data_IF_519781321885
#
_entry.id   IF_519781321885
#
_cell.length_a   1.000
_cell.length_b   1.000
_cell.length_c   1.000
_cell.angle_alpha   90.00
_cell.angle_beta   90.00
_cell.angle_gamma   90.00
#
_symmetry.space_group_name_H-M   'P 1'
#
loop_
_entity.id
_entity.type
_entity.pdbx_description
1 polymer ?
#
# COMPACT_ATOMS: atom_id res chain seq x y z
N UNK A 1 30.96 13.46 -5.55
CA UNK A 1 30.78 12.92 -4.10
C UNK A 1 30.91 11.26 -4.08
N UNK A 2 31.10 10.87 -3.14
CA UNK A 2 30.98 9.45 -3.01
C UNK A 2 30.14 8.56 -4.17
N UNK A 3 29.32 8.88 -4.38
CA UNK A 3 27.86 8.42 -5.30
C UNK A 3 28.43 9.01 -6.60
N UNK A 4 28.58 9.66 -6.67
CA UNK A 4 29.54 10.38 -8.66
C UNK A 4 30.37 9.10 -8.68
N UNK A 5 31.51 8.87 -8.02
CA UNK A 5 31.93 7.59 -8.07
C UNK A 5 31.35 6.06 -8.64
N UNK A 6 31.32 6.13 -6.73
CA UNK A 6 30.09 4.41 -6.70
C UNK A 6 29.18 4.28 -7.35
N UNK A 7 28.45 5.03 -7.98
CA UNK A 7 27.36 4.81 -8.66
C UNK A 7 27.77 5.00 -10.75
N UNK A 8 29.33 5.41 -10.73
CA UNK A 8 29.42 6.06 -12.04
C UNK A 8 28.66 4.84 -12.89
N UNK A 9 27.99 5.30 -14.41
CA UNK A 9 28.02 4.38 -15.36
C UNK A 9 28.79 3.79 -15.92
N UNK A 10 30.40 4.42 -15.72
CA UNK A 10 31.40 3.93 -16.74
C UNK A 10 31.81 2.90 -15.87
N UNK A 11 32.75 1.68 -17.32
CA UNK A 11 33.21 0.79 -16.39
C UNK A 11 34.17 1.09 -15.37
N UNK A 12 33.90 0.43 -13.81
CA UNK A 12 35.15 0.55 -12.72
C UNK A 12 34.70 -0.77 -11.42
N UNK A 13 35.23 -0.59 -10.62
CA UNK A 13 35.02 -1.61 -8.97
C UNK A 13 35.39 -0.77 -8.14
N UNK A 14 33.85 -1.37 -7.41
CA UNK A 14 33.19 -0.31 -6.19
C UNK A 14 34.62 -0.49 -5.57
N UNK A 15 35.10 0.12 -4.75
CA UNK A 15 36.08 0.22 -3.31
C UNK A 15 35.71 -0.54 -2.50
N UNK A 16 34.48 -0.63 -2.08
CA UNK A 16 33.88 -1.22 -0.72
C UNK A 16 32.79 -1.71 -0.90
N UNK A 17 32.75 -3.22 -1.44
CA UNK A 17 31.56 -3.81 -1.51
C UNK A 17 30.70 -4.62 -0.27
N UNK A 18 29.42 -3.97 -0.84
CA UNK A 18 28.61 -5.02 0.46
C UNK A 18 28.18 -6.30 1.03
N UNK A 19 29.19 -7.32 1.43
CA UNK A 19 29.22 -8.57 1.66
C UNK A 19 28.59 -8.93 2.74
N UNK A 20 27.49 -8.15 3.26
CA UNK A 20 27.45 -8.67 4.57
C UNK A 20 25.22 -8.88 4.63
N UNK A 21 24.29 -9.30 3.81
CA UNK A 21 23.58 -8.70 3.41
C UNK A 21 22.57 -8.77 4.76
N UNK A 22 21.37 -7.64 4.54
CA UNK A 22 20.81 -7.50 5.54
C UNK A 22 19.65 -8.89 5.42
N UNK A 23 19.00 -9.20 6.45
CA UNK A 23 17.69 -10.10 6.83
C UNK A 23 16.69 -9.66 6.53
N UNK A 24 15.80 -9.88 5.60
CA UNK A 24 14.84 -9.49 5.61
C UNK A 24 14.70 -8.31 3.77
N UNK A 25 15.99 -8.07 3.50
CA UNK A 25 16.11 -7.58 2.48
C UNK A 25 16.10 -8.12 1.00
N UNK A 26 16.41 -7.72 0.24
CA UNK A 26 16.31 -8.05 -1.15
C UNK A 26 17.90 -8.56 -1.60
N UNK A 27 19.14 -8.70 -0.86
CA UNK A 27 20.53 -8.19 -0.85
C UNK A 27 20.79 -9.57 -0.90
N UNK A 28 20.55 -11.03 -0.33
CA UNK A 28 21.11 -11.93 -0.47
C UNK A 28 20.66 -13.00 -1.29
N UNK A 29 19.14 -13.01 -1.34
CA UNK A 29 18.20 -13.15 -3.06
C UNK A 29 18.91 -12.85 -4.27
N UNK A 30 19.11 -11.40 -4.03
CA UNK A 30 19.13 -10.29 -5.48
C UNK A 30 20.83 -11.06 -5.80
N UNK A 31 21.72 -10.91 -5.10
CA UNK A 31 22.86 -11.33 -5.34
C UNK A 31 22.96 -13.24 -5.88
N UNK A 32 22.81 -13.68 -5.17
CA UNK A 32 22.80 -15.28 -5.80
C UNK A 32 21.96 -15.02 -7.27
N UNK A 33 20.59 -14.71 -7.27
CA UNK A 33 19.87 -14.73 -8.67
C UNK A 33 20.47 -13.97 -10.30
N UNK A 34 21.46 -12.78 -9.54
CA UNK A 34 21.93 -12.51 -10.28
C UNK A 34 23.76 -12.16 -10.83
N UNK A 35 24.22 -13.31 -9.79
CA UNK A 35 25.51 -13.37 -9.63
C UNK A 35 26.33 -12.28 -9.16
N UNK A 36 26.19 -11.61 -8.64
CA UNK A 36 26.46 -10.26 -7.48
C UNK A 36 27.42 -10.62 -6.36
N UNK A 37 28.47 -10.34 -6.20
CA UNK A 37 29.08 -10.11 -5.09
C UNK A 37 29.21 -9.04 -4.33
N UNK A 38 28.52 -7.98 -4.65
CA UNK A 38 27.78 -6.87 -4.14
C UNK A 38 26.31 -6.42 -3.99
N UNK A 39 26.20 -6.58 -2.52
CA UNK A 39 24.54 -6.33 -2.27
C UNK A 39 24.13 -4.89 -3.14
N UNK A 40 24.85 -3.76 -3.54
CA UNK A 40 24.62 -2.46 -3.96
C UNK A 40 24.22 -2.95 -5.16
N UNK A 41 24.50 -3.58 -6.10
CA UNK A 41 23.74 -3.81 -7.14
C UNK A 41 22.24 -4.39 -6.94
N UNK A 42 21.87 -4.57 -5.62
CA UNK A 42 20.92 -5.42 -5.81
C UNK A 42 19.54 -3.71 -4.77
N UNK A 43 20.34 -3.64 -3.61
CA UNK A 43 19.74 -2.59 -2.80
C UNK A 43 19.07 -1.24 -3.37
N UNK A 44 19.94 -0.86 -4.51
CA UNK A 44 19.99 0.73 -4.74
C UNK A 44 18.78 0.38 -5.96
N UNK A 45 18.25 -1.07 -6.29
CA UNK A 45 16.85 -1.09 -7.21
C UNK A 45 15.90 -1.34 -6.08
N UNK A 46 15.96 -2.07 -5.43
CA UNK A 46 15.43 -2.69 -4.45
C UNK A 46 14.69 -1.77 -3.19
N UNK A 47 15.51 -0.69 -3.36
CA UNK A 47 14.82 0.50 -2.32
C UNK A 47 13.47 1.13 -2.68
N UNK A 48 13.03 0.98 -1.29
CA UNK A 48 11.87 1.88 -1.48
C UNK A 48 11.64 3.00 -2.03
N UNK A 49 13.03 3.79 -2.90
CA UNK A 49 13.44 5.37 -3.27
C UNK A 49 12.50 4.97 -4.14
N UNK A 50 12.29 3.78 -4.93
CA UNK A 50 11.77 3.89 -6.10
C UNK A 50 10.23 4.25 -6.20
N UNK A 51 9.63 3.97 -5.24
CA UNK A 51 8.15 4.42 -4.63
C UNK A 51 7.61 5.67 -5.10
N UNK A 52 8.43 7.33 -4.83
CA UNK A 52 8.58 8.11 -5.90
C UNK A 52 8.17 7.85 -6.79
N UNK A 53 8.47 7.66 -7.53
CA UNK A 53 7.73 7.19 -9.27
C UNK A 53 6.43 7.13 -9.26
N UNK A 54 6.36 5.44 -8.51
CA UNK A 54 4.83 5.09 -8.24
C UNK A 54 4.08 5.98 -7.82
N UNK A 55 4.06 7.12 -6.56
CA UNK A 55 3.39 7.95 -6.43
C UNK A 55 2.92 9.14 -7.39
N UNK A 56 4.05 9.36 -8.31
CA UNK A 56 3.82 10.33 -9.16
C UNK A 56 3.01 9.79 -10.51
N UNK A 57 3.01 8.44 -11.05
CA UNK A 57 1.91 8.05 -11.50
C UNK A 57 0.80 8.03 -11.00
N UNK A 58 0.32 7.67 -9.85
CA UNK A 58 -0.47 7.63 -9.07
C UNK A 58 -1.32 8.96 -8.83
N UNK A 59 -0.81 10.44 -9.12
CA UNK A 59 -1.17 10.98 -8.81
C UNK A 59 -1.95 11.42 -10.09
N UNK A 60 -1.22 11.12 -11.19
CA UNK A 60 -2.07 11.47 -12.33
C UNK A 60 -3.21 10.55 -12.75
N UNK A 61 -3.20 9.47 -11.85
CA UNK A 61 -4.17 8.29 -11.67
C UNK A 61 -5.41 8.97 -11.06
N UNK A 62 -5.10 9.87 -9.78
CA UNK A 62 -6.29 10.27 -8.62
C UNK A 62 -6.92 11.21 -9.76
N UNK A 63 -5.89 12.35 -10.41
CA UNK A 63 -6.35 13.09 -11.12
C UNK A 63 -7.78 12.37 -12.67
N UNK A 64 -7.13 11.64 -12.96
CA UNK A 64 -8.60 11.20 -14.02
C UNK A 64 -9.77 10.37 -13.03
N UNK A 65 -9.36 9.66 -12.03
CA UNK A 65 -10.37 8.97 -10.89
C UNK A 65 -11.28 10.82 -10.15
N UNK A 66 -10.85 11.55 -9.81
CA UNK A 66 -11.49 12.31 -9.56
C UNK A 66 -12.39 13.40 -10.39
N UNK A 67 -12.50 12.84 -12.10
CA UNK A 67 -13.59 13.53 -12.82
C UNK A 67 -14.35 12.66 -12.96
N UNK A 68 -14.78 11.18 -12.37
CA UNK A 68 -15.55 10.75 -12.38
C UNK A 68 -16.17 10.37 -10.97
N UNK A 69 -15.64 11.63 -10.04
CA UNK A 69 -16.50 11.41 -8.30
C UNK A 69 -15.49 10.58 -7.22
N UNK A 70 -14.71 9.96 -8.00
CA UNK A 70 -13.50 8.94 -7.28
C UNK A 70 -12.36 9.63 -6.23
N UNK A 71 -12.42 9.62 -5.18
CA UNK A 71 -11.40 9.87 -4.19
C UNK A 71 -11.16 8.86 -3.28
N UNK A 72 -9.67 9.26 -2.76
CA UNK A 72 -9.07 8.33 -1.96
C UNK A 72 -7.94 8.69 -0.85
N UNK A 73 -7.95 8.21 0.23
CA UNK A 73 -7.49 8.46 1.04
C UNK A 73 -7.22 6.95 2.24
N UNK A 74 -6.04 7.96 2.88
CA UNK A 74 -5.75 6.40 3.98
C UNK A 74 -5.12 6.83 5.07
N UNK A 75 -4.92 6.20 6.16
CA UNK A 75 -4.87 6.39 7.69
C UNK A 75 -4.35 5.29 8.23
N UNK A 76 -3.27 5.56 8.93
CA UNK A 76 -2.71 4.27 9.99
C UNK A 76 -3.81 4.04 10.91
N UNK A 77 -3.40 2.42 11.03
CA UNK A 77 -4.37 2.02 11.76
C UNK A 77 -4.20 1.31 12.84
N UNK A 78 -2.74 1.00 12.54
CA UNK A 78 -1.60 0.08 13.63
C UNK A 78 -0.40 0.26 13.22
N UNK A 79 0.39 0.26 14.49
CA UNK A 79 2.13 0.75 14.19
C UNK A 79 2.80 0.04 15.72
N UNK A 80 3.23 -0.79 15.18
CA UNK A 80 4.25 -1.41 16.38
C UNK A 80 3.33 -2.45 16.82
N UNK A 81 3.37 -2.49 18.08
CA UNK A 81 2.24 -2.78 19.33
C UNK A 81 0.70 -2.16 19.10
N UNK A 82 0.61 -1.00 19.00
CA UNK A 82 -0.25 -0.54 18.69
C UNK A 82 -1.36 -0.55 17.94
N UNK A 83 -2.82 -0.87 17.96
CA UNK A 83 -4.12 -0.38 17.63
C UNK A 83 -4.92 0.23 17.43
N UNK A 84 -5.54 0.89 16.53
CA UNK A 84 -6.90 2.02 16.55
C UNK A 84 -8.34 1.10 16.66
N UNK A 85 -9.16 0.66 17.63
CA UNK A 85 -10.44 0.91 17.55
C UNK A 85 -11.64 1.33 17.21
N UNK A 86 -10.91 2.31 16.63
CA UNK A 86 -11.81 3.59 16.19
C UNK A 86 -12.66 3.07 15.13
N UNK A 87 -13.99 2.96 14.93
CA UNK A 87 -14.87 3.23 13.91
C UNK A 87 -14.96 3.96 12.98
N UNK A 88 -14.28 5.37 13.49
CA UNK A 88 -14.33 6.14 12.42
C UNK A 88 -13.41 6.26 11.35
N UNK A 89 -13.91 7.01 10.11
CA UNK A 89 -13.09 6.68 9.20
C UNK A 89 -13.31 7.79 7.96
N UNK A 90 -11.55 8.62 8.16
CA UNK A 90 -11.54 9.76 7.48
C UNK A 90 -12.21 9.91 6.06
N UNK A 91 -12.97 10.57 5.77
CA UNK A 91 -13.44 10.61 4.01
C UNK A 91 -12.37 12.02 3.75
N UNK A 92 -12.45 12.39 2.44
CA UNK A 92 -11.83 13.04 1.33
C UNK A 92 -11.93 14.86 1.95
N UNK A 93 -12.79 14.91 2.68
CA UNK A 93 -12.16 16.31 3.16
C UNK A 93 -11.21 16.46 4.41
N UNK A 94 -10.99 15.09 5.00
CA UNK A 94 -10.39 14.85 6.50
C UNK A 94 -9.02 14.81 6.08
N UNK A 95 -8.30 14.67 4.93
CA UNK A 95 -7.36 14.40 4.07
C UNK A 95 -6.26 15.64 5.29
N UNK A 96 -6.19 17.10 4.88
CA UNK A 96 -5.47 17.78 5.98
C UNK A 96 -5.50 17.37 7.58
N UNK A 97 -6.39 17.02 7.98
CA UNK A 97 -6.44 16.34 9.82
C UNK A 97 -5.02 15.34 9.59
N UNK A 98 -5.32 14.48 8.46
CA UNK A 98 -4.77 13.28 8.34
C UNK A 98 -3.55 13.69 8.05
N UNK A 99 -3.10 14.36 7.12
CA UNK A 99 -1.37 14.78 6.79
C UNK A 99 -0.87 15.82 7.94
N UNK A 100 -2.34 16.29 8.93
CA UNK A 100 -1.41 17.36 10.16
C UNK A 100 -0.98 16.01 11.05
N UNK A 101 -1.27 14.91 11.33
CA UNK A 101 -0.88 13.75 12.47
C UNK A 101 0.70 13.34 11.82
N UNK A 102 1.24 13.05 12.92
CA UNK A 102 2.75 13.02 12.78
C UNK A 102 2.63 11.57 11.91
N UNK A 103 1.86 10.50 12.67
CA UNK A 103 1.89 9.04 12.01
C UNK A 103 0.50 8.39 11.15
N UNK A 104 -0.43 9.96 10.96
CA UNK A 104 -1.31 10.07 9.80
C UNK A 104 -1.97 8.94 10.64
N UNK A 105 -2.54 8.84 11.99
CA UNK A 105 -3.22 7.93 12.16
C UNK A 105 -5.17 9.07 12.35
N UNK A 106 -6.04 8.65 12.06
CA UNK A 106 -7.15 9.76 12.03
C UNK A 106 -7.83 9.50 13.61
N UNK A 107 -7.38 8.63 14.77
CA UNK A 107 -7.87 8.65 15.83
C UNK A 107 -6.68 9.32 16.99
N UNK A 108 -7.11 10.32 16.84
CA UNK A 108 -6.09 11.41 18.49
C UNK A 108 -5.65 10.19 19.06
N UNK A 109 -6.37 9.61 19.74
CA UNK A 109 -5.91 8.86 21.42
C UNK A 109 -5.05 7.72 20.85
N UNK A 110 -5.27 6.97 20.00
CA UNK A 110 -4.15 6.05 19.75
C UNK A 110 -3.30 6.73 19.08
N UNK A 111 -2.82 8.03 18.28
CA UNK A 111 -1.93 8.78 17.66
C UNK A 111 -0.58 8.93 18.68
N UNK A 112 -1.38 9.46 19.94
CA UNK A 112 -0.32 9.71 21.19
C UNK A 112 0.30 8.23 21.21
N UNK A 113 -0.29 6.99 21.31
CA UNK A 113 0.42 5.92 21.88
C UNK A 113 1.40 5.21 20.64
N UNK A 114 0.62 5.37 19.38
CA UNK A 114 1.58 5.08 18.47
C UNK A 114 2.98 6.05 18.69
N UNK A 115 2.82 7.46 18.62
CA UNK A 115 4.25 8.10 19.11
C UNK A 115 5.08 7.64 19.41
N UNK A 116 4.33 7.12 21.17
CA UNK A 116 5.60 6.94 22.44
C UNK A 116 6.12 5.28 21.93
N UNK A 117 5.28 4.85 21.24
CA UNK A 117 5.73 3.44 20.86
C UNK A 117 7.34 3.76 19.81
N UNK A 118 7.20 4.42 18.66
CA UNK A 118 7.88 5.13 17.59
C UNK A 118 9.38 5.89 18.85
N UNK A 119 8.86 6.36 19.61
CA UNK A 119 10.12 6.56 20.79
C UNK A 119 10.59 5.92 21.15
N UNK A 120 9.92 5.19 21.50
CA UNK A 120 10.22 3.52 22.57
C UNK A 120 11.50 2.97 21.93
N UNK A 121 10.97 2.72 20.38
CA UNK A 121 12.19 1.88 19.60
C UNK A 121 12.92 2.35 19.37
N UNK A 122 12.90 3.79 18.92
CA UNK A 122 14.54 4.38 18.29
C UNK A 122 15.12 4.93 19.22
N UNK A 123 15.14 4.75 20.80
CA UNK A 123 15.76 4.81 21.82
C UNK A 123 16.23 3.60 22.21
N UNK A 124 15.49 2.51 21.85
CA UNK A 124 16.01 0.36 22.24
C UNK A 124 17.05 0.70 20.58
N UNK A 125 17.06 1.63 19.46
CA UNK A 125 17.73 1.84 17.94
C UNK A 125 17.33 0.24 17.35
N UNK A 126 15.63 0.13 17.27
CA UNK A 126 14.79 -0.92 16.38
C UNK A 126 14.29 0.01 15.48
N UNK A 127 13.01 -0.72 14.51
CA UNK A 127 12.44 -0.48 14.37
C UNK A 127 10.69 -1.05 13.75
N UNK A 128 9.56 -0.27 13.82
CA UNK A 128 8.55 -0.94 13.71
C UNK A 128 8.15 -0.74 12.41
N UNK A 129 7.03 -1.98 12.29
CA UNK A 129 5.64 -1.94 10.99
C UNK A 129 4.51 -1.21 11.34
N UNK A 130 3.61 -1.87 10.53
CA UNK A 130 1.77 -1.58 11.13
C UNK A 130 1.20 -1.77 9.81
N UNK A 131 0.13 -1.29 9.65
CA UNK A 131 -1.00 -1.53 9.27
C UNK A 131 -1.77 0.11 8.77
N UNK A 132 -2.15 0.50 7.64
CA UNK A 132 -2.54 1.26 6.87
C UNK A 132 -3.58 0.56 6.26
N UNK A 133 -4.69 1.59 6.21
CA UNK A 133 -6.41 1.44 5.95
C UNK A 133 -6.29 2.28 4.31
N UNK A 134 -6.48 1.98 3.36
CA UNK A 134 -7.05 2.80 2.09
C UNK A 134 -8.17 3.05 1.65
N UNK A 135 -9.32 3.98 1.41
CA UNK A 135 -10.64 4.22 1.38
C UNK A 135 -10.80 4.60 0.13
N UNK A 136 -11.27 4.53 -1.13
CA UNK A 136 -11.70 4.79 -2.05
C UNK A 136 -13.00 5.21 -2.16
N UNK A 137 -13.59 6.41 -2.03
CA UNK A 137 -15.08 6.91 -2.24
C UNK A 137 -15.73 7.01 -3.67
N UNK A 138 -16.94 6.89 -3.60
CA UNK A 138 -17.78 7.46 -4.79
C UNK A 138 -17.11 6.16 -6.40
N UNK A 139 -17.16 5.32 -6.07
CA UNK A 139 -16.98 3.95 -6.75
C UNK A 139 -17.92 3.52 -8.03
N UNK A 140 -17.33 3.88 -9.07
CA UNK A 140 -18.59 3.28 -10.19
C UNK A 140 -19.02 1.49 -9.24
N UNK A 141 -20.08 1.28 -10.20
CA UNK A 141 -19.84 -0.39 -10.07
C UNK A 141 -19.68 -0.84 -11.21
N UNK A 142 -18.89 -2.32 -10.77
CA UNK A 142 -18.59 -2.98 -12.04
C UNK A 142 -17.69 -2.82 -12.53
N UNK A 143 -16.24 -2.27 -11.88
CA UNK A 143 -14.73 -1.95 -12.35
C UNK A 143 -14.64 -3.56 -11.80
N UNK A 144 -13.79 -4.14 -12.70
CA UNK A 144 -12.98 -5.79 -12.37
C UNK A 144 -14.20 -6.60 -13.10
N UNK A 145 -13.79 -7.80 -12.82
CA UNK A 145 -15.10 -8.90 -13.84
C UNK A 145 -14.57 -9.94 -13.15
N UNK A 146 -15.77 -10.82 -12.89
CA UNK A 146 -15.82 -12.27 -12.31
C UNK A 146 -15.40 -13.66 -13.08
N UNK A 147 -15.12 -13.24 -14.97
CA UNK A 147 -15.32 -13.70 -15.91
C UNK A 147 -13.72 -14.46 -15.62
N UNK A 148 -12.66 -14.08 -15.33
CA UNK A 148 -11.30 -14.72 -15.43
C UNK A 148 -10.83 -13.74 -14.68
N UNK A 149 -9.50 -14.90 -13.57
CA UNK A 149 -9.48 -14.66 -11.77
C UNK A 149 -8.48 -13.78 -12.44
N UNK A 150 -7.60 -13.28 -13.40
CA UNK A 150 -6.78 -11.86 -13.55
C UNK A 150 -7.30 -10.55 -13.80
N UNK A 151 -8.80 -11.00 -13.85
CA UNK A 151 -9.51 -9.66 -14.02
C UNK A 151 -10.79 -9.45 -12.91
N UNK A 152 -10.37 -10.10 -11.66
CA UNK A 152 -10.89 -9.67 -10.37
C UNK A 152 -10.25 -8.88 -9.71
N UNK A 153 -11.05 -7.48 -9.33
CA UNK A 153 -10.54 -6.46 -9.06
C UNK A 153 -9.71 -6.77 -7.57
N UNK A 154 -10.09 -7.33 -7.01
CA UNK A 154 -9.53 -7.72 -5.65
C UNK A 154 -8.27 -8.82 -5.69
N UNK A 155 -8.20 -9.23 -6.35
CA UNK A 155 -7.23 -9.78 -6.42
C UNK A 155 -5.77 -8.35 -7.42
N UNK A 156 -6.13 -7.63 -8.52
CA UNK A 156 -5.12 -6.72 -8.88
C UNK A 156 -5.08 -5.88 -7.89
N UNK A 157 -5.93 -5.50 -7.04
CA UNK A 157 -5.12 -5.17 -5.95
C UNK A 157 -4.44 -5.17 -5.29
N UNK A 158 -4.69 -6.84 -4.14
CA UNK A 158 -4.13 -7.32 -4.18
C UNK A 158 -2.09 -7.27 -4.36
N UNK A 159 -2.40 -7.64 -5.34
CA UNK A 159 -0.97 -7.58 -6.26
C UNK A 159 -0.15 -6.12 -6.14
N UNK A 160 -0.93 -5.48 -6.67
CA UNK A 160 -0.28 -3.72 -6.26
C UNK A 160 0.13 -2.84 -5.29
N UNK A 161 -0.58 -3.97 -4.51
CA UNK A 161 -0.31 -3.53 -2.88
C UNK A 161 0.64 -4.40 -2.34
N UNK A 162 0.72 -5.71 -2.43
CA UNK A 162 1.89 -6.60 -2.00
C UNK A 162 2.89 -6.35 -2.49
N UNK A 163 2.83 -5.45 -4.16
CA UNK A 163 4.12 -5.12 -4.72
C UNK A 163 4.70 -4.28 -4.28
N UNK A 164 4.28 -3.18 -3.00
CA UNK A 164 4.93 -2.11 -2.02
C UNK A 164 5.83 -3.08 -1.46
N UNK A 165 7.17 -2.65 -1.52
CA UNK A 165 8.56 -2.54 -0.89
C UNK A 165 7.75 -2.92 1.04
N UNK A 166 8.46 -3.72 1.54
CA UNK A 166 8.06 -4.27 3.20
C UNK A 166 6.43 -4.41 3.29
N UNK A 167 5.57 -4.83 1.93
CA UNK A 167 4.22 -5.23 2.35
C UNK A 167 4.33 -6.62 2.54
N UNK A 168 3.63 -7.39 3.29
CA UNK A 168 3.88 -8.92 3.83
C UNK A 168 2.60 -9.38 3.98
N UNK A 169 1.30 -8.39 4.11
CA UNK A 169 -0.47 -8.83 3.72
C UNK A 169 -1.09 -7.71 3.25
N UNK A 170 -2.12 -7.99 2.54
CA UNK A 170 -2.97 -7.34 1.93
C UNK A 170 -4.28 -8.04 2.94
N UNK A 171 -5.92 -7.18 2.62
CA UNK A 171 -6.76 -7.51 3.35
C UNK A 171 -7.71 -6.73 2.64
N UNK A 172 -8.82 -7.34 2.17
CA UNK A 172 -10.52 -6.39 1.33
C UNK A 172 -11.39 -6.27 2.29
N UNK A 173 -11.72 -5.10 2.84
CA UNK A 173 -12.85 -5.74 3.63
C UNK A 173 -12.01 -6.00 4.96
N UNK A 174 -13.38 -7.00 5.45
CA UNK A 174 -12.84 -7.63 6.80
C UNK A 174 -11.68 -8.52 6.81
N UNK A 175 -11.72 -9.03 5.75
CA UNK A 175 -10.25 -9.69 5.17
C UNK A 175 -10.02 -10.98 6.23
N UNK A 176 -9.01 -11.41 7.34
CA UNK A 176 -8.99 -12.17 7.95
C UNK A 176 -9.95 -11.99 9.30
N UNK A 177 -10.22 -11.07 10.02
CA UNK A 177 -11.56 -11.24 10.37
C UNK A 177 -12.72 -11.36 10.07
N UNK A 178 -12.85 -11.57 8.67
CA UNK A 178 -14.00 -11.77 8.28
C UNK A 178 -14.03 -13.39 8.11
N UNK A 179 -12.75 -14.33 7.72
CA UNK A 179 -12.71 -15.63 7.78
C UNK A 179 -12.99 -16.15 9.25
N UNK A 180 -13.08 -15.76 9.86
CA UNK A 180 -13.21 -16.25 11.18
C UNK A 180 -15.43 -15.97 11.34
N UNK A 181 -15.64 -15.41 10.82
CA UNK A 181 -17.47 -15.41 10.84
C UNK A 181 -18.27 -16.62 10.19
N UNK A 182 -19.42 -16.82 10.87
CA UNK A 182 -20.64 -17.49 9.94
C UNK A 182 -21.22 -16.91 8.89
N UNK A 183 -21.30 -17.32 7.74
CA UNK A 183 -22.01 -16.72 6.51
C UNK A 183 -23.02 -15.89 7.16
N UNK A 184 -24.07 -16.12 7.59
CA UNK A 184 -25.19 -14.97 8.35
C UNK A 184 -24.41 -13.62 8.71
N UNK A 185 -23.51 -13.65 8.92
CA UNK A 185 -22.65 -12.89 9.92
C UNK A 185 -21.54 -12.00 8.26
N UNK A 186 -21.33 -12.81 7.73
CA UNK A 186 -20.13 -11.88 6.75
C UNK A 186 -19.75 -11.41 5.92
N UNK A 187 -21.20 -11.39 5.62
CA UNK A 187 -21.59 -10.32 4.41
C UNK A 187 -22.94 -9.29 4.36
N UNK A 188 -22.34 -8.36 3.26
CA UNK A 188 -23.33 -7.13 3.56
C UNK A 188 -24.76 -7.56 2.86
N UNK A 189 -25.16 -6.98 3.57
CA UNK A 189 -27.14 -7.21 3.07
C UNK A 189 -27.60 -5.85 1.79
N UNK A 190 -27.90 -6.70 0.87
CA UNK A 190 -28.58 -5.55 0.08
C UNK A 190 -29.82 -4.96 -0.12
N UNK A 191 -30.11 -3.41 0.53
CA UNK A 191 -31.45 -2.86 0.38
C UNK A 191 -31.00 -2.11 -1.18
N UNK A 192 -32.95 -1.83 -1.10
CA UNK A 192 -32.93 -0.47 -2.81
C UNK A 192 -33.39 0.83 -1.50
N UNK A 193 -32.76 1.89 -2.13
CA UNK A 193 -32.91 3.03 -1.97
C UNK A 193 -33.85 4.20 -2.68
N UNK A 194 -34.59 4.25 -1.98
CA UNK A 194 -35.98 4.96 -3.18
C UNK A 194 -35.69 6.45 -3.43
N UNK A 195 -34.96 7.00 -2.70
CA UNK A 195 -34.37 8.25 -2.58
C UNK A 195 -33.23 8.37 -3.90
N UNK A 196 -32.15 7.71 -3.48
CA UNK A 196 -31.09 7.39 -4.96
C UNK A 196 -31.34 6.84 -6.03
N UNK A 197 -32.20 5.65 -6.25
CA UNK A 197 -33.07 4.83 -6.77
C UNK A 197 -32.01 3.96 -7.53
N UNK A 198 -30.87 3.60 -6.02
CA UNK A 198 -29.56 2.44 -6.39
C UNK A 198 -30.02 1.00 -5.30
N UNK A 199 -29.57 0.19 -5.34
CA UNK A 199 -28.77 -0.35 -4.43
C UNK A 199 -27.87 -0.22 -3.72
N UNK A 200 -27.93 -0.90 -2.25
CA UNK A 200 -27.09 -0.46 -1.84
C UNK A 200 -26.42 -1.19 -0.35
N UNK A 201 -25.53 -1.49 0.25
CA UNK A 201 -24.90 -2.70 1.36
C UNK A 201 -25.22 -1.75 2.90
N UNK A 202 -25.79 -2.53 3.73
CA UNK A 202 -25.85 -2.12 4.95
C UNK A 202 -24.85 -2.22 5.81
N UNK A 203 -23.23 -2.68 5.72
CA UNK A 203 -22.46 -2.74 5.82
C UNK A 203 -21.63 -3.17 4.75
N UNK A 204 -19.90 -2.46 5.33
CA UNK A 204 -18.96 -2.52 4.79
C UNK A 204 -17.58 -3.76 4.56
N UNK A 205 -18.41 -4.88 5.54
CA UNK A 205 -17.41 -6.10 5.76
C UNK A 205 -16.85 -6.86 4.52
N UNK A 206 -17.17 -6.76 3.12
CA UNK A 206 -16.55 -6.78 1.57
C UNK A 206 -15.73 -5.94 1.18
N UNK A 207 -16.03 -4.88 2.04
CA UNK A 207 -14.51 -3.83 1.45
C UNK A 207 -14.95 -3.20 0.18
N UNK A 208 -16.48 -2.91 -0.59
CA UNK A 208 -16.61 -2.24 -1.70
C UNK A 208 -16.50 -3.58 -2.87
N UNK A 209 -15.94 -4.67 -2.66
CA UNK A 209 -15.66 -5.55 -3.57
C UNK A 209 -16.67 -6.98 -3.71
N UNK A 210 -17.66 -7.47 -4.79
CA UNK A 210 -18.06 -8.92 -4.78
C UNK A 210 -17.75 -9.38 -5.98
N UNK A 211 -17.55 -10.81 -6.20
CA UNK A 211 -17.08 -11.47 -7.17
C UNK A 211 -16.21 -10.96 -7.83
N UNK A 212 -15.24 -10.30 -7.25
CA UNK A 212 -14.15 -9.02 -8.20
C UNK A 212 -14.58 -8.07 -8.99
N UNK A 213 -15.46 -7.71 -8.56
CA UNK A 213 -16.00 -6.51 -9.35
C UNK A 213 -16.43 -5.19 -8.36
N UNK A 214 -15.98 -3.83 -8.29
CA UNK A 214 -17.01 -3.15 -7.30
C UNK A 214 -18.17 -2.89 -7.13
N UNK A 215 -18.82 -2.66 -6.03
CA UNK A 215 -19.94 -2.85 -5.38
C UNK A 215 -20.66 -0.92 -6.04
N UNK A 216 -20.23 -0.33 -6.01
CA UNK A 216 -20.11 1.23 -5.67
C UNK A 216 -20.16 1.59 -4.17
N UNK A 217 -19.81 0.80 -3.74
CA UNK A 217 -19.74 0.95 -2.13
C UNK A 217 -18.40 1.65 -1.90
N UNK A 218 -18.16 1.96 -0.35
CA UNK A 218 -16.89 1.92 -0.04
C UNK A 218 -15.80 0.79 -0.35
N UNK A 219 -15.08 1.08 -1.17
CA UNK A 219 -13.67 -0.12 -0.99
C UNK A 219 -12.48 0.47 0.04
N UNK A 220 -12.59 -0.69 0.50
CA UNK A 220 -11.99 -0.61 1.72
C UNK A 220 -10.24 -2.15 1.67
N UNK A 221 -9.22 -1.30 1.75
CA UNK A 221 -7.96 -2.31 1.64
C UNK A 221 -7.26 -1.91 2.45
N UNK A 222 -6.68 -2.63 3.28
CA UNK A 222 -5.30 -2.79 4.61
C UNK A 222 -4.37 -3.58 4.15
N UNK A 223 -3.26 -2.61 4.52
CA UNK A 223 -1.35 -2.76 3.43
C UNK A 223 -1.09 -3.44 5.03
N UNK A 224 -0.34 -4.60 5.48
CA UNK A 224 0.73 -4.73 6.70
C UNK A 224 1.79 -4.46 6.09
N UNK A 225 2.24 -3.95 6.82
CA UNK A 225 3.92 -3.68 6.37
C UNK A 225 5.33 -4.18 7.66
N UNK A 226 6.12 -5.00 7.48
CA UNK A 226 6.87 -5.33 8.26
C UNK A 226 7.82 -4.20 8.83
N UNK A 227 8.43 -4.75 9.88
CA UNK A 227 9.89 -3.64 10.10
C UNK A 227 10.40 -3.75 9.06
N UNK A 228 11.41 -2.75 9.22
CA UNK A 228 12.01 -1.91 8.49
C UNK A 228 13.39 -3.17 8.48
N UNK A 229 14.17 -3.25 7.47
CA UNK A 229 15.06 -4.57 7.43
C UNK A 229 16.60 -4.49 7.83
N UNK A 230 16.36 -2.84 8.09
CA UNK A 230 17.97 -2.15 8.31
C UNK A 230 17.96 -1.78 10.11
N UNK A 231 18.73 -1.86 11.02
CA UNK A 231 17.95 -1.46 12.42
C UNK A 231 19.44 -0.21 12.64
N UNK A 232 19.12 0.45 13.07
CA UNK A 232 19.67 1.79 13.97
C UNK A 232 21.03 1.03 14.81
N UNK A 233 21.06 0.04 15.47
CA UNK A 233 22.04 -0.99 16.13
C UNK A 233 21.83 -2.22 15.24
N UNK A 234 23.06 -2.33 14.01
CA UNK A 234 23.16 -4.20 13.72
C UNK A 234 22.86 -4.80 14.91
N UNK A 235 21.94 -5.96 15.24
CA UNK A 235 21.72 -6.75 15.91
C UNK A 235 21.81 -8.35 15.23
N UNK A 236 21.44 -7.88 13.82
CA UNK A 236 20.67 -9.49 13.25
C UNK A 236 22.16 -10.06 12.58
N UNK A 237 22.10 -11.29 12.95
CA UNK A 237 23.40 -12.25 12.52
C UNK A 237 23.24 -12.00 10.98
N UNK A 238 24.44 -12.39 9.89
CA UNK A 238 24.32 -12.74 8.86
C UNK A 238 25.61 -13.09 8.74
N UNK A 239 25.73 -13.58 7.31
CA UNK A 239 27.15 -14.32 6.83
C UNK A 239 27.31 -13.61 6.12
N UNK A 240 28.75 -13.17 6.29
CA UNK A 240 29.34 -12.81 4.50
C UNK A 240 29.72 -13.60 3.46
N UNK A 241 29.11 -13.02 2.45
CA UNK A 241 29.07 -13.81 1.19
C UNK A 241 30.08 -14.23 0.60
N UNK A 242 31.10 -13.92 0.99
CA UNK A 242 32.90 -13.87 0.46
C UNK A 242 33.47 -14.94 1.41
N UNK A 243 33.61 -14.54 2.99
CA UNK A 243 34.89 -15.30 3.49
C UNK A 243 33.84 -16.48 3.93
N UNK A 244 31.87 -16.30 4.01
CA UNK A 244 30.99 -17.60 4.38
C UNK A 244 31.14 -17.75 6.28
N UNK A 245 31.81 -16.37 6.57
CA UNK A 245 31.80 -16.23 8.48
C UNK A 245 30.65 -15.69 8.74
N UNK A 246 30.40 -15.91 9.88
CA UNK A 246 28.97 -15.34 10.88
C UNK A 246 29.55 -14.22 11.00
N UNK A 247 28.66 -13.09 10.84
CA UNK A 247 29.41 -11.02 11.10
C UNK A 247 27.49 -11.14 11.40
N UNK A 248 27.62 -9.59 11.91
CA UNK A 248 26.00 -8.60 11.67
C UNK A 248 26.31 -8.13 10.17
N UNK A 249 24.45 -7.96 9.60
CA UNK A 249 24.52 -7.11 8.52
C UNK A 249 24.58 -5.80 8.82
N UNK A 250 25.44 -5.01 7.46
CA UNK A 250 26.15 -3.86 7.16
C UNK A 250 24.64 -2.79 7.96
N UNK A 251 24.84 -1.64 8.14
CA UNK A 251 23.64 -0.74 8.62
C UNK A 251 24.08 0.47 7.69
N UNK A 252 22.63 0.70 6.43
CA UNK A 252 22.15 1.36 5.97
C UNK A 252 22.20 2.86 6.87
N UNK A 253 21.42 3.97 5.81
CA UNK A 253 20.68 5.08 7.06
C UNK A 253 19.39 4.19 6.77
N UNK A 254 18.31 4.35 8.24
CA UNK A 254 17.38 3.90 8.46
C UNK A 254 16.36 4.48 8.97
N UNK A 255 15.13 4.80 9.22
CA UNK A 255 14.16 5.34 10.26
C UNK A 255 13.50 3.98 10.94
N UNK A 256 12.71 4.62 11.74
CA UNK A 256 12.35 3.83 12.81
C UNK A 256 11.13 2.99 11.86
N UNK A 257 10.46 3.89 11.27
CA UNK A 257 9.09 3.48 10.59
C UNK A 257 8.83 4.55 9.50
N UNK A 258 8.02 3.67 8.68
CA UNK A 258 7.43 4.41 7.00
C UNK A 258 6.20 4.05 7.25
N UNK A 259 5.63 3.44 7.61
CA UNK A 259 4.08 3.11 7.74
C UNK A 259 3.28 4.51 7.62
N UNK A 260 3.31 5.65 7.75
CA UNK A 260 2.43 6.22 7.33
C UNK A 260 3.02 6.77 6.09
N UNK A 261 3.83 6.89 5.46
CA UNK A 261 4.50 7.21 3.69
C UNK A 261 4.03 6.10 3.09
N UNK A 262 3.99 4.83 3.35
CA UNK A 262 3.22 3.56 3.21
C UNK A 262 2.29 4.05 1.99
N UNK A 263 1.16 4.49 3.66
CA UNK A 263 -0.40 4.67 3.27
C UNK A 263 -0.64 5.62 2.04
N UNK A 264 0.44 6.20 1.79
CA UNK A 264 0.61 7.04 0.30
C UNK A 264 0.51 6.67 -0.53
N UNK A 265 1.65 5.79 -0.49
CA UNK A 265 2.01 4.53 -1.52
C UNK A 265 1.19 3.79 -1.97
N UNK A 266 0.28 3.24 -1.48
CA UNK A 266 -0.38 2.58 -1.06
C UNK A 266 -1.93 3.26 -1.35
N UNK A 267 -2.61 4.05 -1.56
CA UNK A 267 -3.42 5.26 -1.77
C UNK A 267 -3.42 5.30 -3.62
N UNK A 268 -1.62 5.42 -4.20
CA UNK A 268 -0.98 5.52 -5.24
C UNK A 268 -1.29 3.98 -6.02
N UNK A 269 -1.10 2.67 -5.46
CA UNK A 269 -1.26 1.18 -6.20
C UNK A 269 -2.42 1.33 -6.04
N UNK A 270 -3.34 1.68 -5.41
CA UNK A 270 -4.97 1.51 -5.69
C UNK A 270 -5.20 2.29 -6.51
N UNK A 271 -5.13 3.58 -6.98
CA UNK A 271 -5.44 4.62 -7.54
C UNK A 271 -4.68 4.25 -9.50
N UNK A 272 -3.82 3.08 -9.23
CA UNK A 272 -3.52 3.10 -10.67
C UNK A 272 -3.98 1.83 -11.23
N UNK A 273 -4.57 0.89 -10.15
CA UNK A 273 -5.53 0.06 -10.20
C UNK A 273 -7.00 0.24 -10.72
N UNK A 274 -7.46 0.75 -10.09
CA UNK A 274 -8.70 1.73 -10.05
C UNK A 274 -9.12 2.16 -11.96
N UNK A 275 -7.92 3.47 -11.46
CA UNK A 275 -7.85 4.13 -12.86
C UNK A 275 -8.17 3.25 -14.22
N UNK A 276 -6.96 2.23 -13.96
CA UNK A 276 -6.67 1.08 -15.55
C UNK A 276 -7.92 0.22 -15.77
N UNK A 277 -8.56 0.28 -14.66
CA UNK A 277 -9.94 -0.82 -15.26
C UNK A 277 -11.34 0.15 -15.35
N UNK A 278 -11.03 1.53 -14.87
CA UNK A 278 -11.89 2.56 -15.15
C UNK A 278 -11.69 2.68 -16.42
N UNK A 279 -10.46 2.87 -17.31
CA UNK A 279 -10.13 2.77 -18.40
C UNK A 279 -10.75 2.44 -19.27
N UNK A 280 -10.39 0.71 -18.98
CA UNK A 280 -11.05 -0.11 -19.50
C UNK A 280 -12.20 -0.64 -19.94
N UNK A 281 -13.07 -0.02 -18.78
CA UNK A 281 -15.02 -0.38 -18.97
C UNK A 281 -14.91 0.83 -19.52
N UNK A 282 -14.92 2.20 -19.49
CA UNK A 282 -15.38 2.97 -20.00
C UNK A 282 -14.65 3.78 -21.19
N UNK A 283 -13.42 3.02 -21.61
CA UNK A 283 -12.97 3.82 -22.64
C UNK A 283 -12.45 5.15 -22.84
N UNK A 284 -12.41 5.47 -23.79
CA UNK A 284 -12.66 7.12 -24.62
C UNK A 284 -10.71 7.35 -24.49
N UNK A 285 -10.64 8.40 -25.78
CA UNK A 285 -9.25 8.91 -26.17
C UNK A 285 -9.01 10.21 -25.61
N UNK A 286 -9.94 10.84 -24.59
CA UNK A 286 -10.51 12.23 -23.94
C UNK A 286 -10.61 11.97 -22.99
N UNK A 287 -10.28 13.19 -22.12
CA UNK A 287 -11.45 12.76 -20.51
C UNK A 287 -12.76 13.30 -20.69
N UNK A 288 -13.06 14.12 -21.64
CA UNK A 288 -14.21 14.21 -21.95
C UNK A 288 -15.22 13.56 -22.64
N UNK A 289 -14.69 12.22 -23.47
CA UNK A 289 -15.39 11.06 -23.71
C UNK A 289 -15.14 9.94 -22.57
N UNK A 290 -13.82 9.95 -21.52
CA UNK A 290 -14.44 9.02 -20.33
C UNK A 290 -15.26 9.32 -19.67
N UNK A 291 -15.48 10.57 -19.40
CA UNK A 291 -16.86 10.90 -18.35
C UNK A 291 -17.81 10.98 -19.15
N UNK A 292 -18.28 10.82 -19.83
CA UNK A 292 -19.55 10.80 -20.84
C UNK A 292 -19.83 9.46 -21.06
N UNK A 293 -19.08 8.74 -20.87
CA UNK A 293 -19.36 7.06 -21.14
C UNK A 293 -19.47 6.55 -19.48
N UNK A 294 -18.92 7.26 -18.49
CA UNK A 294 -18.58 6.96 -17.10
C UNK A 294 -20.41 7.29 -16.72
N UNK A 295 -20.52 8.74 -16.96
CA UNK A 295 -21.49 9.29 -16.90
C UNK A 295 -23.26 8.50 -17.22
N UNK A 296 -23.14 8.18 -18.65
CA UNK A 296 -24.05 7.21 -19.44
C UNK A 296 -24.41 5.74 -18.34
N UNK A 297 -22.89 5.14 -18.07
CA UNK A 297 -22.97 3.75 -17.51
C UNK A 297 -23.82 4.35 -16.21
N UNK A 298 -23.89 5.16 -15.43
CA UNK A 298 -24.19 5.20 -13.94
C UNK A 298 -25.67 5.85 -14.34
N UNK A 299 -26.11 6.59 -15.36
CA UNK A 299 -27.31 7.03 -15.59
C UNK A 299 -28.09 5.38 -16.12
N UNK A 300 -27.46 4.87 -16.80
CA UNK A 300 -28.23 3.56 -16.89
C UNK A 300 -28.79 2.28 -15.80
N UNK A 301 -28.08 2.69 -14.35
CA UNK A 301 -27.84 2.17 -13.65
C UNK A 301 -29.83 2.51 -12.52
N UNK A 302 -30.03 4.06 -13.04
CA UNK A 302 -31.17 4.08 -12.22
C UNK A 302 -32.70 4.15 -12.95
#
# INVERSE_FOLDING_TARGET
DVWHEEMSPHPGVTKKPLTQPRPGHADLAGMQKYDFVDARDVLERASARETSARVVAGALAKLLLKQIGVDIVSHVTSLGSVSSDAVARPTASDVNQVDESPVRCFDKATEEKMIAEIEAAAKDGDSLGGVVEVLAYGLPVGLGSHVHWDRKIDGMLAQAVMSIQAVKGVEIGDGFAGAARRGSAAHDAIAWDDVSGSYRRETTKAGGTEGGMTTGELLVVRAAMKPLSTLNRPTLKTVDVVTKEETVSFKERTDVTAVPAMGVVAETMIALVLAGEAQRKFGGDSVAEFVRNARAFAESLR
#
